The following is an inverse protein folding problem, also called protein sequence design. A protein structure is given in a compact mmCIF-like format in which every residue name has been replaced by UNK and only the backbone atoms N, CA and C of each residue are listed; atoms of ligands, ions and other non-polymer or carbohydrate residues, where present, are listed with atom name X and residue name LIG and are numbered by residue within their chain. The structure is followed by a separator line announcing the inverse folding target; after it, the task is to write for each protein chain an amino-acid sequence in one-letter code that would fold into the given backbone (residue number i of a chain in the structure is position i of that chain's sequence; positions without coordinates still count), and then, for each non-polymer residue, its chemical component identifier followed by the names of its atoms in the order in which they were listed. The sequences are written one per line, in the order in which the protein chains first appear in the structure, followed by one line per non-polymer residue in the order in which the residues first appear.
data_IF_169714814285
#
_entry.id   IF_169714814285
#
_cell.length_a   1.000
_cell.length_b   1.000
_cell.length_c   1.000
_cell.angle_alpha   90.00
_cell.angle_beta   90.00
_cell.angle_gamma   90.00
#
_symmetry.space_group_name_H-M   'P 1'
#
loop_
_entity.id
_entity.type
_entity.pdbx_description
1 polymer ?
#
# COMPACT_ATOMS: atom_id res chain seq x y z
N UNK A 1 1.90 5.25 14.20
CA UNK A 1 1.03 5.31 13.87
C UNK A 1 0.13 3.98 14.90
N UNK A 2 0.55 3.03 13.92
CA UNK A 2 -0.30 1.55 14.71
C UNK A 2 0.33 0.53 15.69
N UNK A 3 1.47 0.31 14.84
CA UNK A 3 2.44 -0.59 15.51
C UNK A 3 2.81 -0.43 17.40
N UNK A 4 3.13 1.14 17.77
CA UNK A 4 3.29 1.81 18.86
C UNK A 4 2.05 1.51 19.91
N UNK A 5 0.90 1.91 19.00
CA UNK A 5 -0.51 1.71 19.97
C UNK A 5 -0.45 -0.02 20.58
N UNK A 6 -0.44 -0.27 19.41
CA UNK A 6 -0.91 -2.26 19.71
C UNK A 6 0.62 -2.72 20.75
N UNK A 7 1.67 -2.05 20.69
CA UNK A 7 2.78 -2.19 21.63
C UNK A 7 2.31 -1.63 23.44
N UNK A 8 1.44 -0.18 23.22
CA UNK A 8 1.10 0.05 24.40
C UNK A 8 1.56 1.23 24.44
N UNK A 9 2.30 1.70 23.50
CA UNK A 9 3.16 3.28 23.65
C UNK A 9 2.65 4.37 22.88
N UNK A 10 2.96 5.56 22.68
CA UNK A 10 2.40 6.73 21.99
C UNK A 10 3.08 6.42 20.84
N UNK A 11 2.28 7.24 19.55
CA UNK A 11 2.74 7.19 18.59
C UNK A 11 3.43 8.46 18.84
N UNK A 12 5.06 8.23 17.88
CA UNK A 12 5.42 9.77 17.56
C UNK A 12 5.05 10.26 16.01
N UNK A 13 4.18 11.80 16.05
CA UNK A 13 3.77 11.77 15.07
C UNK A 13 4.49 12.69 14.08
N UNK A 14 5.77 13.05 14.85
CA UNK A 14 6.83 13.58 13.56
C UNK A 14 7.29 12.48 13.37
N UNK A 15 7.53 11.31 13.55
CA UNK A 15 8.36 10.10 12.69
C UNK A 15 6.96 9.59 11.70
N UNK A 16 5.88 9.83 12.05
CA UNK A 16 4.96 9.06 11.13
C UNK A 16 5.08 10.46 9.39
N UNK A 17 4.90 11.25 10.56
CA UNK A 17 5.11 12.43 9.11
C UNK A 17 6.27 12.48 8.05
N UNK A 18 7.52 12.22 8.57
CA UNK A 18 8.23 12.03 8.01
C UNK A 18 8.70 11.12 7.07
N UNK A 19 7.81 9.43 7.80
CA UNK A 19 8.05 8.28 6.63
C UNK A 19 6.59 8.49 6.11
N UNK A 20 5.99 9.57 5.75
CA UNK A 20 5.02 9.58 4.89
C UNK A 20 5.36 10.55 3.80
N UNK A 21 6.19 11.83 4.20
CA UNK A 21 6.83 12.07 3.30
C UNK A 21 7.79 11.49 2.50
N UNK A 22 8.73 10.64 2.75
CA UNK A 22 9.17 9.40 2.45
C UNK A 22 8.81 8.31 1.53
N UNK A 23 7.67 8.01 2.25
CA UNK A 23 6.86 6.81 1.46
C UNK A 23 5.92 7.41 0.16
N UNK A 24 5.63 8.64 0.19
CA UNK A 24 5.23 9.28 -0.86
C UNK A 24 6.33 9.19 -2.20
N UNK A 25 7.73 9.46 -1.25
CA UNK A 25 8.66 9.61 -2.86
C UNK A 25 8.68 7.72 -3.34
N UNK A 26 8.35 6.76 -2.54
CA UNK A 26 8.52 6.03 -3.29
C UNK A 26 7.42 5.53 -3.89
N UNK A 27 5.88 5.75 -3.46
CA UNK A 27 4.78 5.87 -4.25
C UNK A 27 4.83 6.64 -5.91
N UNK A 28 5.79 7.58 -5.99
CA UNK A 28 6.13 8.38 -7.12
C UNK A 28 6.94 7.39 -8.33
N UNK A 29 7.97 6.89 -7.23
CA UNK A 29 8.54 5.87 -8.42
C UNK A 29 7.86 4.52 -8.73
N UNK A 30 6.32 4.59 -8.16
CA UNK A 30 5.81 2.82 -8.18
C UNK A 30 4.69 4.04 -9.63
N UNK A 31 4.10 4.85 -9.24
CA UNK A 31 3.54 5.92 -10.29
C UNK A 31 4.00 5.52 -11.26
N UNK A 32 5.44 5.86 -11.51
CA UNK A 32 6.19 5.86 -13.19
C UNK A 32 5.82 4.66 -13.42
N UNK A 33 6.48 3.22 -12.81
CA UNK A 33 6.44 2.31 -13.12
C UNK A 33 5.38 1.70 -13.17
N UNK A 34 4.63 1.82 -12.82
CA UNK A 34 3.14 1.51 -13.20
C UNK A 34 2.72 2.22 -14.59
N UNK A 35 2.69 3.15 -14.63
CA UNK A 35 2.40 3.77 -16.17
C UNK A 35 3.02 2.95 -17.42
N UNK A 36 3.82 1.96 -17.24
CA UNK A 36 4.53 1.07 -17.94
C UNK A 36 4.11 0.02 -18.15
N UNK A 37 4.18 -0.25 -17.41
CA UNK A 37 3.61 -1.87 -17.04
C UNK A 37 2.40 -2.19 -15.82
N UNK A 38 1.57 -3.04 -16.36
CA UNK A 38 0.48 -3.24 -15.15
C UNK A 38 0.88 -4.00 -14.20
N UNK A 39 2.52 -4.12 -13.32
CA UNK A 39 2.62 -4.84 -12.28
C UNK A 39 3.87 -4.24 -12.07
N UNK A 40 4.67 -4.49 -11.04
CA UNK A 40 5.58 -3.79 -10.20
C UNK A 40 7.03 -4.95 -10.74
N UNK A 41 6.82 -6.15 -11.21
CA UNK A 41 7.52 -6.67 -11.85
C UNK A 41 7.35 -6.72 -13.13
N UNK A 42 6.12 -6.13 -14.05
CA UNK A 42 6.42 -5.95 -15.28
C UNK A 42 4.33 -6.68 -15.71
N UNK A 43 4.97 -7.26 -17.03
CA UNK A 43 3.53 -7.65 -17.57
C UNK A 43 2.62 -8.38 -16.58
N UNK A 44 3.27 -9.07 -15.93
CA UNK A 44 2.38 -10.19 -15.00
C UNK A 44 2.48 -10.25 -13.49
N UNK A 45 1.82 -10.54 -12.51
CA UNK A 45 1.35 -10.74 -11.49
C UNK A 45 2.60 -11.54 -10.97
N UNK A 46 3.71 -10.92 -9.49
CA UNK A 46 4.76 -12.05 -9.41
C UNK A 46 4.60 -11.95 -8.05
N UNK A 47 5.93 -12.10 -7.03
CA UNK A 47 6.04 -12.00 -5.14
C UNK A 47 6.15 -10.48 -5.82
N UNK A 48 7.04 -9.63 -6.26
CA UNK A 48 7.30 -8.30 -5.96
C UNK A 48 5.60 -7.22 -5.68
N UNK A 49 4.70 -7.90 -6.54
CA UNK A 49 2.94 -7.46 -6.10
C UNK A 49 2.54 -8.08 -4.45
N UNK A 50 2.83 -9.18 -4.43
CA UNK A 50 2.36 -10.21 -3.59
C UNK A 50 2.94 -9.49 -2.32
N UNK A 51 4.10 -9.32 -1.99
CA UNK A 51 5.12 -8.75 -1.00
C UNK A 51 4.32 -7.23 -0.27
N UNK A 52 3.85 -6.73 -1.07
CA UNK A 52 2.99 -5.60 -1.09
C UNK A 52 1.51 -5.06 -0.29
N UNK A 53 1.01 -6.85 -0.69
CA UNK A 53 -0.16 -6.93 -0.36
C UNK A 53 -0.95 -6.46 1.38
N UNK A 54 -0.58 -7.29 2.31
CA UNK A 54 -0.88 -7.14 3.86
C UNK A 54 -0.63 -5.54 4.56
N UNK A 55 0.49 -4.99 3.60
CA UNK A 55 0.75 -3.75 4.21
C UNK A 55 0.14 -2.87 3.72
N UNK A 56 -0.35 -2.53 2.27
CA UNK A 56 -1.43 -1.66 1.64
C UNK A 56 -2.70 -2.10 2.07
N UNK A 57 -3.24 -3.33 1.82
CA UNK A 57 -4.40 -3.46 2.24
C UNK A 57 -4.77 -2.78 4.03
N UNK A 58 -3.43 -2.62 4.71
CA UNK A 58 -3.96 -2.01 6.00
C UNK A 58 -3.83 -0.33 5.89
N UNK A 59 -2.62 0.07 5.52
CA UNK A 59 -2.43 1.32 5.27
C UNK A 59 -3.74 2.13 4.35
N UNK A 60 -3.66 1.46 3.18
CA UNK A 60 -5.20 2.38 2.68
C UNK A 60 -6.11 2.42 3.17
N UNK A 61 -7.08 2.13 4.38
CA UNK A 61 -7.89 1.74 5.28
C UNK A 61 -7.92 2.87 6.32
N UNK A 62 -6.41 3.23 6.42
CA UNK A 62 -6.41 4.63 7.43
C UNK A 62 -6.47 6.43 6.53
N UNK A 63 -7.13 7.00 7.28
CA UNK A 63 -7.49 8.56 6.61
C UNK A 63 -6.32 9.12 6.36
N UNK A 64 -5.09 9.16 6.92
CA UNK A 64 -3.69 9.60 6.93
C UNK A 64 -2.96 9.43 5.86
N UNK A 65 -2.97 8.16 5.57
CA UNK A 65 -2.10 7.39 4.10
C UNK A 65 -3.30 7.41 3.37
N UNK A 66 -4.46 7.06 2.85
CA UNK A 66 -5.06 6.73 1.81
C UNK A 66 -5.08 8.11 0.71
N UNK A 67 -4.99 9.24 1.34
CA UNK A 67 -5.15 10.36 0.24
C UNK A 67 -3.59 10.24 -0.21
N UNK A 68 -2.17 9.76 0.27
CA UNK A 68 -0.90 9.65 -0.24
C UNK A 68 -1.31 7.87 -1.89
N UNK A 69 -2.17 7.41 -1.61
CA UNK A 69 -2.60 6.78 -2.71
C UNK A 69 -3.25 6.95 -3.45
N UNK A 70 -4.35 7.54 -3.17
CA UNK A 70 -5.36 8.24 -4.34
C UNK A 70 -4.44 9.24 -5.09
N UNK A 71 -3.74 10.10 -4.86
CA UNK A 71 -3.04 11.23 -5.16
C UNK A 71 -2.48 10.21 -6.43
N UNK A 72 -2.38 9.13 -6.51
CA UNK A 72 -1.34 8.73 -7.59
C UNK A 72 -2.23 7.47 -8.32
N UNK A 73 -2.91 7.49 -9.92
CA UNK A 73 -3.64 6.86 -10.64
C UNK A 73 -3.50 5.12 -10.89
N UNK A 74 -2.26 5.35 -11.35
CA UNK A 74 -1.80 3.58 -11.69
C UNK A 74 -1.34 3.24 -10.50
N UNK A 75 -0.89 3.89 -9.24
CA UNK A 75 -1.12 2.89 -7.99
C UNK A 75 -2.30 2.49 -7.75
N UNK A 76 -2.97 3.30 -7.93
CA UNK A 76 -4.97 2.91 -7.52
C UNK A 76 -5.12 1.99 -8.35
N UNK A 77 -4.83 2.15 -9.43
CA UNK A 77 -5.19 1.23 -10.85
C UNK A 77 -4.41 -0.73 -10.55
N UNK A 78 -3.36 -0.67 -10.20
CA UNK A 78 -2.49 -1.36 -9.67
C UNK A 78 -3.19 -2.04 -7.93
N UNK A 79 -3.49 -1.43 -7.42
CA UNK A 79 -4.16 -1.75 -6.00
C UNK A 79 -5.41 -2.59 -6.31
N UNK A 80 -6.39 -1.77 -7.06
CA UNK A 80 -7.40 -2.07 -7.32
C UNK A 80 -7.63 -3.81 -8.29
N UNK A 81 -6.21 -3.85 -8.82
CA UNK A 81 -6.44 -4.75 -9.66
C UNK A 81 -5.68 -6.36 -9.00
N UNK A 82 -4.65 -5.90 -8.41
CA UNK A 82 -3.64 -7.04 -7.47
C UNK A 82 -5.08 -7.75 -6.01
N UNK A 83 -5.47 -6.48 -5.46
CA UNK A 83 -6.65 -6.68 -4.40
C UNK A 83 -7.90 -7.74 -4.54
N UNK A 84 -8.53 -7.05 -6.09
CA UNK A 84 -9.19 -8.13 -7.11
C UNK A 84 -9.54 -9.42 -6.88
N UNK A 85 -8.20 -10.03 -6.76
CA UNK A 85 -7.65 -11.31 -7.35
C UNK A 85 -8.68 -11.98 -5.83
N UNK A 86 -9.18 -13.56 -6.55
CA UNK A 86 -9.87 -14.23 -5.48
C UNK A 86 -9.19 -15.19 -4.07
N UNK A 87 -8.05 -15.14 -4.58
CA UNK A 87 -6.28 -15.37 -3.50
C UNK A 87 -6.59 -14.66 -2.43
N UNK A 88 -6.62 -13.21 -2.95
CA UNK A 88 -6.39 -12.07 -1.88
C UNK A 88 -7.70 -12.34 -1.36
N UNK A 89 -9.03 -11.73 -1.74
CA UNK A 89 -10.32 -11.57 -0.84
C UNK A 89 -10.01 -12.92 -0.06
N UNK A 90 -10.14 -14.25 -0.04
CA UNK A 90 -10.26 -15.51 0.37
C UNK A 90 -8.73 -15.20 1.95
N UNK A 91 -7.67 -14.65 1.72
CA UNK A 91 -7.01 -13.97 2.77
C UNK A 91 -7.53 -12.73 4.06
N UNK A 92 -8.16 -11.69 2.91
CA UNK A 92 -8.66 -10.83 3.92
C UNK A 92 -10.06 -11.47 4.42
N UNK A 93 -10.66 -12.48 3.93
CA UNK A 93 -11.94 -12.93 4.57
C UNK A 93 -11.33 -13.91 6.03
N UNK A 94 -10.57 -14.39 6.46
CA UNK A 94 -9.87 -14.96 7.31
C UNK A 94 -9.26 -13.96 8.37
N UNK A 95 -9.23 -12.68 8.56
CA UNK A 95 -8.92 -11.69 9.12
C UNK A 95 -9.60 -10.54 9.74
N UNK A 96 -10.99 -10.37 8.95
CA UNK A 96 -12.12 -9.76 9.50
C UNK A 96 -12.67 -10.61 10.70
#
# INVERSE_FOLDING_TARGET
MVIAPMRGTPTNEAVVEESLIKFAKVLDIHEERLAKAPYLGGESFSLADLTHMPLTHYLIGLPKVSDVFRARKNVMAWWERISSREAWKKVTALSA
#
